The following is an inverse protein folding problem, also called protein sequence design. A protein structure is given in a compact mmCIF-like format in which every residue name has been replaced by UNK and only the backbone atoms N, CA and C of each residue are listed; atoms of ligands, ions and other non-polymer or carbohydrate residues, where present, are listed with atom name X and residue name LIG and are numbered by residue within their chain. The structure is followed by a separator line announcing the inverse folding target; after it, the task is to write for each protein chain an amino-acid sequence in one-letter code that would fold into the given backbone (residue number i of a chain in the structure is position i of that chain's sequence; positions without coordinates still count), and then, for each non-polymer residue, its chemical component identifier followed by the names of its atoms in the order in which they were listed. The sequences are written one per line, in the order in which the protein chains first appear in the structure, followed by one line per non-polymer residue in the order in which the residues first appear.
data_IF_861355377803
#
_entry.id   IF_861355377803
#
_cell.length_a   1.000
_cell.length_b   1.000
_cell.length_c   1.000
_cell.angle_alpha   90.00
_cell.angle_beta   90.00
_cell.angle_gamma   90.00
#
_symmetry.space_group_name_H-M   'P 1'
#
loop_
_entity.id
_entity.type
_entity.pdbx_description
1 polymer ?
#
# COMPACT_ATOMS: atom_id res chain seq x y z
N UNK A 1 38.20 31.36 -9.15
CA UNK A 1 36.89 31.48 -7.80
C UNK A 1 36.58 29.77 -7.45
N UNK A 2 36.70 28.92 -6.50
CA UNK A 2 35.77 27.69 -6.95
C UNK A 2 34.64 27.68 -7.15
N UNK A 3 34.59 27.33 -7.91
CA UNK A 3 32.76 26.91 -8.83
C UNK A 3 31.76 26.40 -7.20
N UNK A 4 31.37 27.36 -6.84
CA UNK A 4 30.62 26.69 -5.50
C UNK A 4 28.75 25.95 -6.66
N UNK A 5 29.21 24.94 -6.42
CA UNK A 5 28.03 24.06 -6.95
C UNK A 5 26.79 23.48 -6.06
N UNK A 6 25.42 24.12 -6.33
CA UNK A 6 24.63 23.61 -5.20
C UNK A 6 23.70 22.58 -5.91
N UNK A 7 23.24 21.78 -4.87
CA UNK A 7 21.95 20.15 -5.50
C UNK A 7 20.79 21.69 -5.68
N UNK A 8 19.96 21.03 -6.35
CA UNK A 8 18.47 21.68 -6.23
C UNK A 8 18.05 22.28 -5.32
N UNK A 9 18.37 21.33 -3.69
CA UNK A 9 17.66 21.48 -2.53
C UNK A 9 18.25 22.45 -1.73
N UNK A 10 19.82 23.14 -1.85
CA UNK A 10 20.42 23.94 -1.31
C UNK A 10 20.38 25.35 -2.23
N UNK A 11 19.64 25.71 -3.37
CA UNK A 11 19.49 26.39 -4.57
C UNK A 11 17.99 26.42 -3.70
N UNK A 12 17.31 25.94 -3.87
CA UNK A 12 15.60 26.80 -3.30
C UNK A 12 15.66 27.36 -2.34
N UNK A 13 16.55 26.50 -0.98
CA UNK A 13 16.51 27.38 0.46
C UNK A 13 17.40 28.55 -0.46
N UNK A 14 18.56 28.88 -0.56
CA UNK A 14 19.04 29.95 -1.08
C UNK A 14 18.60 31.07 -1.49
N UNK A 15 17.30 30.21 -2.30
CA UNK A 15 16.96 31.36 -3.73
C UNK A 15 15.50 31.86 -2.48
N UNK A 16 15.16 31.13 -1.36
CA UNK A 16 13.82 31.01 -0.54
C UNK A 16 12.57 30.94 -1.40
N UNK A 17 12.70 29.62 -2.50
CA UNK A 17 11.54 29.83 -3.51
C UNK A 17 11.21 28.32 -2.86
N UNK A 18 9.69 27.92 -3.36
CA UNK A 18 9.48 26.30 -3.19
C UNK A 18 10.35 25.29 -4.55
N UNK A 19 11.01 24.45 -4.48
CA UNK A 19 11.78 23.52 -5.29
C UNK A 19 10.74 23.16 -6.78
N UNK A 20 9.19 23.91 -6.69
CA UNK A 20 8.59 23.69 -8.05
C UNK A 20 8.63 24.82 -8.54
N UNK A 21 8.93 25.97 -8.11
CA UNK A 21 9.28 26.97 -9.01
C UNK A 21 10.63 27.12 -9.22
N UNK A 22 11.79 26.03 -8.23
CA UNK A 22 13.05 26.26 -9.09
C UNK A 22 13.30 25.35 -10.02
N UNK A 23 12.25 24.43 -10.29
CA UNK A 23 12.41 23.70 -11.54
C UNK A 23 11.99 24.00 -12.76
N UNK A 24 10.80 25.06 -12.71
CA UNK A 24 10.11 25.47 -13.74
C UNK A 24 11.21 26.92 -14.09
N UNK A 25 11.81 27.45 -13.35
CA UNK A 25 12.88 28.61 -13.87
C UNK A 25 14.55 27.82 -14.31
N UNK A 26 14.34 26.60 -13.76
CA UNK A 26 15.44 25.87 -14.04
C UNK A 26 15.70 25.44 -15.79
N UNK A 27 14.16 24.81 -15.84
CA UNK A 27 14.08 24.16 -17.39
C UNK A 27 14.22 26.63 -18.27
N UNK A 28 13.51 26.96 -17.97
CA UNK A 28 13.73 28.33 -18.32
C UNK A 28 15.13 29.10 -18.39
N UNK A 29 15.93 28.89 -17.67
CA UNK A 29 16.94 29.17 -17.88
C UNK A 29 17.79 28.62 -18.55
N UNK A 30 17.68 27.16 -18.94
CA UNK A 30 18.13 25.82 -19.66
C UNK A 30 18.26 26.15 -21.31
N UNK A 31 16.98 26.99 -21.30
CA UNK A 31 16.59 27.45 -22.75
C UNK A 31 17.02 28.86 -23.06
N UNK A 32 17.61 30.01 -22.11
CA UNK A 32 18.18 30.89 -22.42
C UNK A 32 19.49 30.79 -22.18
N UNK A 33 20.32 30.04 -21.53
CA UNK A 33 21.51 30.37 -20.73
C UNK A 33 22.60 28.76 -21.17
N UNK A 34 21.55 27.87 -22.02
CA UNK A 34 22.19 26.66 -22.22
C UNK A 34 22.39 25.75 -21.15
N UNK A 35 22.34 24.30 -21.30
CA UNK A 35 22.24 23.34 -19.98
C UNK A 35 22.97 23.25 -18.75
N UNK A 36 22.15 23.36 -17.59
CA UNK A 36 23.26 23.54 -16.32
C UNK A 36 23.79 22.17 -16.18
N UNK A 37 24.67 22.33 -15.56
CA UNK A 37 25.61 20.82 -15.04
C UNK A 37 25.11 19.70 -14.55
N UNK A 38 25.65 18.59 -15.10
CA UNK A 38 25.03 17.38 -14.31
C UNK A 38 25.55 16.75 -13.30
N UNK A 39 25.37 16.23 -12.27
CA UNK A 39 25.99 15.82 -11.22
C UNK A 39 26.12 14.03 -11.88
N UNK A 40 26.72 13.01 -11.24
CA UNK A 40 26.92 11.42 -11.81
C UNK A 40 25.95 10.68 -11.87
N UNK A 41 24.60 10.96 -11.15
CA UNK A 41 23.22 10.85 -11.27
C UNK A 41 22.30 11.78 -12.51
N UNK A 42 22.54 12.61 -12.93
CA UNK A 42 21.59 13.47 -13.78
C UNK A 42 21.11 14.29 -13.19
N UNK A 43 20.97 14.75 -12.19
CA UNK A 43 21.19 16.01 -11.07
C UNK A 43 21.38 17.27 -11.92
N UNK A 44 20.82 18.37 -11.88
CA UNK A 44 20.94 19.88 -12.17
C UNK A 44 21.85 20.25 -10.92
N UNK A 45 23.08 21.00 -11.25
CA UNK A 45 23.87 21.72 -10.18
C UNK A 45 24.24 22.95 -10.95
N UNK A 46 23.89 23.70 -9.67
CA UNK A 46 23.89 25.16 -9.65
C UNK A 46 25.03 25.77 -9.55
N UNK A 47 25.60 26.23 -10.70
CA UNK A 47 26.46 27.49 -10.33
C UNK A 47 26.48 28.44 -9.93
N UNK A 48 27.16 29.24 -8.93
CA UNK A 48 27.31 30.53 -8.61
C UNK A 48 26.97 31.68 -9.37
N UNK A 49 27.24 31.53 -10.62
CA UNK A 49 26.80 32.88 -11.99
C UNK A 49 25.28 31.77 -12.19
N UNK A 50 24.85 31.36 -12.07
CA UNK A 50 22.98 30.33 -12.62
C UNK A 50 22.44 31.01 -11.66
N UNK A 51 22.81 30.93 -9.79
CA UNK A 51 21.99 31.13 -8.94
C UNK A 51 21.89 32.64 -8.72
N UNK A 52 23.05 33.39 -8.78
CA UNK A 52 22.93 35.18 -9.07
C UNK A 52 22.20 35.57 -10.23
N UNK A 53 21.82 34.98 -11.54
CA UNK A 53 20.93 35.06 -12.34
C UNK A 53 19.57 34.91 -12.13
N UNK A 54 19.09 33.77 -11.29
CA UNK A 54 17.91 33.66 -10.97
C UNK A 54 17.72 34.12 -9.82
N UNK A 55 18.37 34.53 -8.75
CA UNK A 55 18.24 35.69 -8.13
C UNK A 55 17.84 37.09 -8.71
N UNK A 56 17.91 37.30 -9.40
CA UNK A 56 18.05 38.89 -10.24
C UNK A 56 16.59 38.60 -10.61
N UNK A 57 16.44 37.89 -11.71
CA UNK A 57 14.93 37.59 -12.35
C UNK A 57 14.00 37.22 -11.02
N UNK A 58 13.86 36.57 -10.29
CA UNK A 58 12.86 36.20 -8.88
C UNK A 58 13.06 37.84 -8.54
N UNK A 59 13.94 38.35 -8.05
CA UNK A 59 13.75 39.91 -7.56
C UNK A 59 12.77 40.99 -8.29
N UNK A 60 13.69 40.49 -10.08
CA UNK A 60 13.18 41.42 -10.37
C UNK A 60 11.40 41.18 -10.94
N UNK A 61 10.74 40.22 -10.63
CA UNK A 61 8.98 39.66 -10.77
C UNK A 61 8.55 39.81 -9.79
N UNK A 62 9.18 39.57 -8.10
CA UNK A 62 8.57 39.84 -7.32
C UNK A 62 8.38 41.53 -6.97
N UNK A 63 9.24 42.15 -7.42
CA UNK A 63 9.60 44.11 -7.18
C UNK A 63 8.39 44.25 -8.45
N UNK A 64 7.70 43.65 -9.19
CA UNK A 64 6.93 43.48 -10.11
C UNK A 64 7.62 44.88 -11.61
N UNK A 65 8.42 44.91 -11.63
CA UNK A 65 9.81 45.04 -12.67
C UNK A 65 9.55 44.40 -14.11
N UNK A 66 9.23 43.02 -13.84
CA UNK A 66 9.12 42.27 -15.36
C UNK A 66 7.76 41.51 -14.99
N UNK A 67 7.24 41.14 -16.13
CA UNK A 67 6.49 40.23 -15.54
C UNK A 67 6.21 38.88 -15.84
N UNK A 68 7.69 38.53 -16.25
CA UNK A 68 8.02 36.33 -15.98
C UNK A 68 9.51 36.41 -15.22
N UNK A 69 9.29 35.60 -14.72
CA UNK A 69 10.79 35.01 -14.51
C UNK A 69 11.39 34.89 -16.13
N UNK A 70 11.21 34.53 -17.17
CA UNK A 70 12.34 34.09 -18.30
C UNK A 70 12.31 35.43 -19.02
N UNK A 71 10.88 36.43 -18.95
CA UNK A 71 11.26 37.48 -19.51
C UNK A 71 12.55 38.37 -19.21
N UNK A 72 12.85 38.50 -17.34
CA UNK A 72 13.68 38.89 -16.70
C UNK A 72 15.61 37.98 -16.96
N UNK A 73 14.98 37.03 -17.17
CA UNK A 73 16.14 35.97 -17.74
C UNK A 73 16.53 36.38 -19.26
N UNK A 74 15.87 36.35 -20.14
CA UNK A 74 15.90 37.12 -21.73
C UNK A 74 16.97 38.73 -21.56
N UNK A 75 16.25 39.23 -20.26
CA UNK A 75 16.92 40.80 -20.75
C UNK A 75 18.48 40.36 -19.86
N UNK A 76 18.40 39.70 -19.34
CA UNK A 76 20.02 39.20 -18.67
C UNK A 76 20.69 38.75 -19.74
N UNK A 77 20.37 38.42 -20.63
CA UNK A 77 21.26 36.94 -21.43
C UNK A 77 21.43 38.70 -22.41
N UNK A 78 20.72 39.43 -22.90
CA UNK A 78 20.63 40.23 -23.96
C UNK A 78 22.15 41.43 -23.29
N UNK A 79 22.29 41.59 -22.36
CA UNK A 79 22.56 42.36 -21.28
C UNK A 79 22.12 43.96 -21.03
N UNK A 80 20.75 43.51 -21.26
CA UNK A 80 20.33 44.97 -20.58
C UNK A 80 19.68 45.03 -19.19
N UNK A 81 19.86 45.65 -18.89
CA UNK A 81 19.83 46.51 -17.74
C UNK A 81 18.50 45.85 -16.98
N UNK A 82 17.76 45.12 -15.96
CA UNK A 82 16.98 45.18 -15.11
C UNK A 82 16.11 46.28 -15.18
N UNK A 83 14.92 46.62 -15.62
CA UNK A 83 14.43 48.25 -15.45
C UNK A 83 14.61 48.86 -14.50
N UNK A 84 14.66 49.58 -13.81
CA UNK A 84 14.76 50.42 -12.48
C UNK A 84 13.23 50.24 -11.95
N UNK A 85 13.08 50.23 -11.01
CA UNK A 85 11.67 50.69 -10.80
C UNK A 85 11.18 51.81 -11.13
N UNK A 86 10.27 51.66 -11.77
CA UNK A 86 9.97 53.14 -11.78
C UNK A 86 8.38 52.98 -10.85
N UNK A 87 8.59 53.95 -9.54
CA UNK A 87 7.72 54.45 -9.79
C UNK A 87 7.17 55.59 -9.94
N UNK A 88 5.61 54.62 -11.14
CA UNK A 88 4.79 55.04 -11.33
C UNK A 88 4.18 55.44 -10.23
N UNK A 89 4.33 56.72 -10.01
CA UNK A 89 3.18 57.70 -8.99
C UNK A 89 1.31 56.96 -9.59
N UNK A 90 0.65 56.57 -9.21
CA UNK A 90 -0.44 55.85 -10.00
C UNK A 90 -1.04 57.38 -10.36
N UNK A 91 -1.72 57.68 -11.32
CA UNK A 91 -2.67 59.04 -11.50
C UNK A 91 -3.63 59.09 -10.32
N UNK A 92 -3.96 59.78 -9.42
CA UNK A 92 -4.69 59.93 -8.29
C UNK A 92 -5.53 59.30 -8.70
N UNK A 93 -6.28 58.65 -8.26
CA UNK A 93 -7.35 58.04 -8.48
C UNK A 93 -8.53 59.34 -7.87
N UNK A 94 -9.35 59.17 -8.57
CA UNK A 94 -10.93 60.13 -8.46
C UNK A 94 -11.53 58.76 -7.43
N UNK A 95 -11.36 59.04 -5.94
CA UNK A 95 -10.74 58.64 -4.86
C UNK A 95 -12.28 57.91 -4.51
N UNK A 96 -13.40 58.28 -4.43
CA UNK A 96 -14.71 58.37 -4.43
C UNK A 96 -15.18 56.96 -5.46
N UNK A 97 -14.94 56.45 -6.63
CA UNK A 97 -15.08 55.66 -7.55
C UNK A 97 -13.77 54.60 -7.15
N UNK A 98 -13.31 54.89 -6.81
CA UNK A 98 -12.22 53.58 -7.04
C UNK A 98 -12.50 53.09 -5.53
N UNK A 99 -12.76 54.10 -4.27
CA UNK A 99 -12.46 52.92 -3.38
C UNK A 99 -13.84 52.02 -3.16
N UNK A 100 -15.41 52.82 -4.20
CA UNK A 100 -16.33 51.67 -4.17
C UNK A 100 -16.18 50.75 -5.37
N UNK A 101 -15.39 51.01 -5.87
CA UNK A 101 -15.05 49.51 -7.00
C UNK A 101 -14.34 48.19 -5.89
N UNK A 102 -13.22 49.26 -5.26
CA UNK A 102 -12.56 48.04 -4.27
C UNK A 102 -13.56 47.93 -3.35
N UNK A 103 -14.21 48.16 -2.63
CA UNK A 103 -15.54 47.65 -1.49
C UNK A 103 -16.46 46.62 -1.96
N UNK A 104 -16.91 46.87 -3.61
CA UNK A 104 -17.35 45.87 -4.66
C UNK A 104 -16.45 44.60 -4.60
N UNK A 105 -15.53 44.58 -5.43
CA UNK A 105 -14.50 43.89 -5.64
C UNK A 105 -14.49 42.87 -4.05
N UNK A 106 -13.95 43.41 -3.45
CA UNK A 106 -13.40 43.10 -2.16
C UNK A 106 -14.89 42.13 -1.08
N UNK A 107 -15.54 42.70 -1.69
CA UNK A 107 -17.28 42.52 -1.31
C UNK A 107 -17.30 40.83 -1.58
N UNK A 108 -17.29 40.57 -3.49
CA UNK A 108 -17.76 39.71 -3.68
C UNK A 108 -16.11 38.61 -3.48
N UNK A 109 -15.21 39.24 -3.45
CA UNK A 109 -13.90 38.09 -3.53
C UNK A 109 -14.54 37.22 -2.05
N UNK A 110 -15.00 38.17 -1.12
CA UNK A 110 -15.23 37.06 0.45
C UNK A 110 -15.88 36.64 0.27
N UNK A 111 -17.25 37.03 -0.55
CA UNK A 111 -18.62 36.11 -0.45
C UNK A 111 -18.02 34.63 -1.39
N UNK A 112 -17.03 35.24 -2.56
CA UNK A 112 -17.11 33.39 -2.88
C UNK A 112 -15.65 33.04 -2.49
N UNK A 113 -15.03 33.59 -1.63
CA UNK A 113 -13.84 32.55 -0.35
C UNK A 113 -14.63 32.38 0.81
N UNK A 114 -16.11 32.68 0.95
CA UNK A 114 -17.12 32.02 2.06
C UNK A 114 -17.74 30.77 1.57
N UNK A 115 -18.20 30.71 0.41
CA UNK A 115 -18.48 29.58 -0.18
C UNK A 115 -17.43 28.39 -0.95
N UNK A 116 -16.01 28.87 -1.08
CA UNK A 116 -15.21 27.73 -0.71
C UNK A 116 -14.71 26.93 0.37
N UNK A 117 -14.78 27.84 1.78
CA UNK A 117 -14.32 27.54 2.84
C UNK A 117 -15.50 26.67 3.54
N UNK A 118 -17.08 26.98 2.94
CA UNK A 118 -18.28 26.00 3.24
C UNK A 118 -17.93 24.55 2.71
N UNK A 119 -17.94 24.81 1.28
CA UNK A 119 -17.54 23.53 0.12
C UNK A 119 -16.41 22.47 1.14
N UNK A 120 -15.51 23.05 1.20
CA UNK A 120 -14.17 22.46 1.86
C UNK A 120 -14.45 21.76 3.76
N UNK A 121 -15.20 22.59 4.03
CA UNK A 121 -16.09 22.13 5.39
C UNK A 121 -16.89 21.01 5.11
N UNK A 122 -18.01 21.13 4.58
CA UNK A 122 -18.44 20.13 3.72
C UNK A 122 -17.93 18.52 3.33
N UNK A 123 -17.34 18.52 2.72
CA UNK A 123 -16.23 17.69 1.95
C UNK A 123 -15.19 17.25 2.87
N UNK A 124 -14.54 17.69 3.71
CA UNK A 124 -14.07 17.51 5.05
C UNK A 124 -14.90 16.75 6.06
N UNK A 125 -15.85 16.88 6.48
CA UNK A 125 -17.06 16.53 7.11
C UNK A 125 -17.42 15.24 6.26
N UNK A 126 -17.48 14.62 5.16
CA UNK A 126 -17.86 13.27 4.45
C UNK A 126 -16.56 12.78 4.22
N UNK A 127 -15.48 13.16 4.14
CA UNK A 127 -14.42 12.64 4.20
C UNK A 127 -13.83 11.54 5.61
N UNK A 128 -14.38 12.47 6.48
CA UNK A 128 -14.11 12.01 8.17
C UNK A 128 -15.12 11.02 8.38
N UNK A 129 -16.28 10.87 7.74
CA UNK A 129 -17.42 10.18 7.84
C UNK A 129 -17.07 8.41 7.33
N UNK A 130 -16.02 8.80 6.17
CA UNK A 130 -15.80 7.38 4.54
C UNK A 130 -14.82 7.05 5.86
N UNK A 131 -13.70 7.85 6.26
CA UNK A 131 -12.65 7.52 7.18
C UNK A 131 -12.66 6.70 8.43
N UNK A 132 -14.35 7.33 8.98
CA UNK A 132 -14.28 6.11 9.74
C UNK A 132 -14.84 5.09 9.77
N UNK A 133 -15.77 4.91 8.69
CA UNK A 133 -15.82 3.67 8.19
C UNK A 133 -15.44 2.34 7.63
N UNK A 134 -13.90 3.23 7.03
CA UNK A 134 -13.00 2.17 6.54
C UNK A 134 -12.29 1.78 7.50
N UNK A 135 -12.08 2.71 8.69
CA UNK A 135 -11.27 1.98 9.86
C UNK A 135 -12.05 1.08 10.46
N UNK A 136 -13.60 1.13 10.68
CA UNK A 136 -14.54 -0.06 10.87
C UNK A 136 -14.60 -1.23 10.17
N UNK A 137 -14.30 -0.97 9.07
CA UNK A 137 -14.46 -2.30 7.99
C UNK A 137 -13.03 -2.89 8.24
N UNK A 138 -12.18 -2.00 8.52
CA UNK A 138 -10.91 -2.76 8.77
C UNK A 138 -10.69 -3.67 10.19
N UNK A 139 -11.18 -3.03 11.33
CA UNK A 139 -11.14 -3.99 12.28
C UNK A 139 -12.12 -5.22 11.56
N UNK A 140 -13.09 -4.80 11.44
CA UNK A 140 -14.12 -6.43 11.27
C UNK A 140 -13.39 -6.80 10.14
N UNK A 141 -12.38 -7.36 9.32
CA UNK A 141 -11.28 -8.02 8.54
C UNK A 141 -10.50 -8.53 9.29
N UNK A 142 -9.96 -7.84 10.22
CA UNK A 142 -9.20 -8.10 11.22
C UNK A 142 -9.49 -9.52 12.13
N UNK A 143 -10.45 -9.64 12.66
CA UNK A 143 -11.70 -10.10 13.59
C UNK A 143 -11.87 -11.48 12.61
N UNK A 144 -12.37 -11.32 11.39
CA UNK A 144 -12.66 -12.23 10.62
C UNK A 144 -11.42 -13.57 10.38
N UNK A 145 -10.36 -12.36 9.69
CA UNK A 145 -9.09 -12.72 9.78
C UNK A 145 -8.14 -14.15 11.42
N UNK A 146 -8.67 -13.67 12.41
CA UNK A 146 -8.32 -13.96 13.69
C UNK A 146 -9.33 -15.34 13.88
N UNK A 147 -10.73 -15.13 13.29
CA UNK A 147 -11.47 -16.70 12.99
C UNK A 147 -10.90 -18.06 12.73
N UNK A 148 -10.59 -17.21 11.28
CA UNK A 148 -10.21 -17.85 10.53
C UNK A 148 -9.17 -18.69 10.60
N UNK A 149 -7.99 -17.91 11.14
CA UNK A 149 -7.00 -18.86 12.02
C UNK A 149 -6.86 -19.61 12.76
N UNK A 150 -7.95 -19.68 13.67
CA UNK A 150 -8.44 -20.18 14.79
C UNK A 150 -9.05 -21.62 14.16
N UNK A 151 -10.33 -21.72 12.91
CA UNK A 151 -10.11 -22.73 11.98
C UNK A 151 -9.50 -23.51 11.12
N UNK A 152 -8.46 -22.84 10.61
CA UNK A 152 -7.55 -23.47 10.39
C UNK A 152 -6.50 -24.77 11.58
N UNK A 153 -6.61 -23.64 12.51
CA UNK A 153 -5.09 -24.10 13.31
C UNK A 153 -6.25 -25.48 14.17
N UNK A 154 -7.69 -25.26 14.23
CA UNK A 154 -8.48 -26.44 14.78
C UNK A 154 -8.52 -27.56 13.42
N UNK A 155 -9.10 -26.95 12.28
CA UNK A 155 -9.09 -28.17 11.12
C UNK A 155 -7.25 -29.05 11.00
N UNK A 156 -6.34 -28.08 11.74
CA UNK A 156 -5.18 -29.05 11.65
C UNK A 156 -4.61 -30.23 12.28
N UNK A 157 -5.12 -29.72 13.73
CA UNK A 157 -5.17 -30.39 14.77
C UNK A 157 -6.12 -32.04 14.85
N UNK A 158 -7.23 -31.14 13.95
CA UNK A 158 -7.78 -32.82 13.38
C UNK A 158 -7.19 -33.54 12.99
N UNK A 159 -6.36 -33.19 11.47
CA UNK A 159 -5.57 -33.96 10.46
C UNK A 159 -4.72 -34.62 11.45
N UNK A 160 -3.92 -33.46 12.25
CA UNK A 160 -3.12 -34.62 13.79
C UNK A 160 -3.67 -35.47 14.13
N UNK A 161 -4.67 -35.52 14.38
CA UNK A 161 -5.21 -36.35 15.83
C UNK A 161 -5.81 -37.47 14.32
N UNK A 162 -6.33 -37.38 13.30
CA UNK A 162 -6.69 -38.35 12.60
C UNK A 162 -5.13 -39.29 11.91
N UNK A 163 -4.39 -38.44 11.39
CA UNK A 163 -2.99 -39.44 11.94
C UNK A 163 -2.36 -39.69 12.87
N UNK A 164 -2.59 -39.63 13.89
CA UNK A 164 -2.42 -40.74 15.13
C UNK A 164 -3.01 -41.75 14.99
N UNK A 165 -4.54 -41.52 14.89
CA UNK A 165 -5.31 -42.44 14.79
C UNK A 165 -5.16 -43.38 13.84
N UNK A 166 -4.65 -43.17 12.28
CA UNK A 166 -4.47 -44.18 11.55
C UNK A 166 -2.97 -44.75 11.69
N UNK A 167 -1.75 -43.92 12.39
CA UNK A 167 -0.36 -44.80 12.84
C UNK A 167 -0.89 -46.01 13.76
N UNK A 168 -2.04 -45.88 15.31
CA UNK A 168 -2.65 -46.79 15.77
C UNK A 168 -3.01 -47.63 15.03
N UNK A 169 -3.58 -47.58 13.93
CA UNK A 169 -4.79 -48.58 13.04
C UNK A 169 -2.95 -48.99 12.96
N UNK A 170 -2.51 -48.78 11.94
CA UNK A 170 -1.14 -49.56 11.24
C UNK A 170 -0.64 -50.28 12.29
N UNK A 171 -0.36 -50.04 13.47
CA UNK A 171 0.58 -50.70 14.71
C UNK A 171 -0.31 -51.78 14.52
N UNK A 172 -1.92 -51.44 15.07
CA UNK A 172 -2.29 -52.40 15.61
C UNK A 172 -2.73 -54.17 14.30
N UNK A 173 -3.18 -52.98 13.26
CA UNK A 173 -2.58 -54.53 11.96
C UNK A 173 -1.50 -55.54 11.86
N UNK A 174 -0.13 -54.69 12.59
CA UNK A 174 0.83 -55.72 12.30
C UNK A 174 0.84 -56.12 13.73
N UNK A 175 0.31 -55.92 14.52
CA UNK A 175 0.53 -56.97 15.48
C UNK A 175 -0.75 -58.19 14.91
N UNK A 176 -1.80 -58.10 14.83
CA UNK A 176 -2.54 -58.73 14.77
C UNK A 176 -2.40 -59.95 13.95
N UNK A 177 -1.62 -59.23 12.72
CA UNK A 177 -1.22 -59.98 11.76
C UNK A 177 0.20 -61.01 12.53
N UNK A 178 0.90 -60.37 12.89
CA UNK A 178 1.69 -60.74 14.16
C UNK A 178 1.50 -62.42 14.89
N UNK A 179 0.31 -61.93 15.45
CA UNK A 179 -0.58 -63.23 16.54
C UNK A 179 -0.79 -64.08 15.53
N UNK A 180 -1.65 -64.03 14.49
CA UNK A 180 -2.20 -64.75 13.52
C UNK A 180 -1.15 -65.69 13.21
N UNK A 181 -0.04 -65.02 12.39
CA UNK A 181 1.58 -65.84 12.12
C UNK A 181 1.93 -66.81 12.82
N UNK A 182 2.15 -66.53 14.42
CA UNK A 182 2.48 -67.38 15.49
C UNK A 182 1.14 -67.94 15.68
N UNK A 183 0.12 -68.02 15.35
CA UNK A 183 -0.73 -69.37 15.84
C UNK A 183 -0.87 -70.05 15.02
N UNK A 184 -0.91 -69.67 13.62
CA UNK A 184 -0.13 -70.79 12.09
C UNK A 184 1.00 -71.52 12.51
N UNK A 185 2.10 -70.82 13.03
CA UNK A 185 3.33 -71.56 12.89
C UNK A 185 3.63 -72.02 13.60
N UNK A 186 2.65 -72.47 14.78
CA UNK A 186 2.68 -73.16 16.28
C UNK A 186 4.22 -73.10 17.07
N UNK A 187 4.34 -71.89 17.44
CA UNK A 187 5.78 -71.83 18.30
C UNK A 187 6.26 -70.36 18.29
N UNK A 188 7.28 -69.45 19.36
CA UNK A 188 7.44 -68.35 19.56
C UNK A 188 7.99 -68.08 18.29
N UNK A 189 7.55 -66.84 17.93
CA UNK A 189 7.67 -66.08 16.88
C UNK A 189 9.06 -64.83 17.26
N UNK A 190 10.21 -64.99 16.81
CA UNK A 190 11.18 -64.58 16.76
C UNK A 190 11.06 -63.15 15.67
N UNK A 191 11.30 -61.74 15.32
CA UNK A 191 10.82 -60.76 14.22
C UNK A 191 12.13 -61.34 13.76
N UNK A 192 12.12 -61.79 12.26
CA UNK A 192 13.37 -61.94 11.51
C UNK A 192 13.00 -60.43 10.86
N UNK A 193 13.84 -59.92 10.99
CA UNK A 193 13.82 -58.74 9.94
C UNK A 193 14.32 -59.16 8.72
N UNK A 194 12.80 -58.95 7.97
CA UNK A 194 13.02 -59.28 6.58
C UNK A 194 11.93 -60.25 5.80
N UNK A 195 11.15 -60.95 6.90
CA UNK A 195 10.24 -62.10 6.49
C UNK A 195 8.77 -61.01 6.13
N UNK A 196 8.30 -60.98 4.99
CA UNK A 196 7.52 -59.85 4.65
C UNK A 196 6.29 -60.22 3.96
N UNK A 197 6.07 -61.69 3.63
CA UNK A 197 5.27 -62.72 3.14
C UNK A 197 4.02 -63.08 4.16
N UNK A 198 3.07 -62.10 4.42
CA UNK A 198 1.74 -62.62 5.16
C UNK A 198 1.02 -62.90 3.38
N UNK A 199 0.44 -64.10 4.06
CA UNK A 199 -1.11 -64.90 2.88
C UNK A 199 -1.73 -63.51 2.39
N UNK A 200 -2.19 -63.29 1.41
CA UNK A 200 -3.08 -62.44 0.49
C UNK A 200 -4.39 -62.57 1.31
N UNK A 201 -4.84 -63.66 1.60
CA UNK A 201 -5.97 -64.29 2.43
C UNK A 201 -6.25 -63.31 3.34
N UNK A 202 -4.92 -63.61 4.56
CA UNK A 202 -4.64 -62.77 6.05
C UNK A 202 -4.43 -60.91 5.41
N UNK A 203 -4.32 -60.56 4.57
CA UNK A 203 -4.03 -59.69 4.18
C UNK A 203 -5.24 -58.79 4.26
N UNK A 204 -6.41 -59.63 3.62
CA UNK A 204 -7.63 -59.41 2.95
C UNK A 204 -8.32 -58.99 3.92
N UNK A 205 -8.53 -60.36 5.26
CA UNK A 205 -9.20 -60.51 6.07
C UNK A 205 -9.24 -58.99 7.63
N UNK A 206 -7.81 -59.23 7.65
CA UNK A 206 -7.32 -57.49 8.20
C UNK A 206 -7.60 -56.06 7.76
N UNK A 207 -7.92 -56.10 6.36
CA UNK A 207 -8.51 -55.03 5.34
C UNK A 207 -10.04 -54.77 5.48
N UNK A 208 -10.34 -56.00 5.48
CA UNK A 208 -11.98 -55.78 5.94
C UNK A 208 -12.60 -55.61 7.63
N UNK A 209 -11.36 -55.93 8.12
CA UNK A 209 -11.81 -55.29 9.33
C UNK A 209 -11.42 -54.06 9.76
N UNK A 210 -9.95 -53.63 9.37
CA UNK A 210 -10.16 -52.12 9.17
C UNK A 210 -11.10 -51.18 8.76
N UNK A 211 -11.68 -51.57 7.91
CA UNK A 211 -12.46 -50.91 7.45
C UNK A 211 -14.19 -50.90 7.42
N UNK A 212 -14.31 -52.24 8.05
CA UNK A 212 -15.28 -52.45 8.92
C UNK A 212 -15.28 -51.75 10.09
N UNK A 213 -13.65 -51.22 11.25
CA UNK A 213 -14.06 -49.92 11.70
C UNK A 213 -14.05 -48.97 11.62
N UNK A 214 -13.17 -48.87 10.34
CA UNK A 214 -13.14 -47.37 9.86
C UNK A 214 -14.53 -46.50 10.11
N UNK A 215 -15.43 -47.72 9.53
CA UNK A 215 -16.75 -47.65 8.77
C UNK A 215 -18.00 -47.07 10.63
N UNK A 216 -17.68 -47.97 11.26
CA UNK A 216 -18.03 -47.94 12.66
C UNK A 216 -17.53 -46.42 13.45
N UNK A 217 -16.54 -46.19 12.93
CA UNK A 217 -15.80 -44.89 13.81
C UNK A 217 -16.58 -43.43 13.04
N UNK A 218 -16.62 -43.90 11.75
CA UNK A 218 -17.46 -42.20 10.90
C UNK A 218 -18.53 -42.41 11.44
N UNK A 219 -19.54 -43.61 11.55
CA UNK A 219 -20.89 -43.73 12.11
C UNK A 219 -20.86 -43.13 13.75
N UNK A 220 -20.10 -43.53 14.63
CA UNK A 220 -20.04 -43.28 15.84
C UNK A 220 -19.31 -41.74 16.23
N UNK A 221 -18.99 -41.01 15.03
CA UNK A 221 -18.36 -39.72 15.37
C UNK A 221 -19.60 -38.46 15.43
N UNK A 222 -20.00 -38.07 16.25
CA UNK A 222 -20.85 -37.30 16.62
C UNK A 222 -21.59 -36.04 15.92
N UNK A 223 -22.79 -36.76 15.16
CA UNK A 223 -23.67 -35.85 14.09
C UNK A 223 -23.64 -34.09 14.69
N UNK A 224 -22.60 -33.69 13.61
CA UNK A 224 -22.33 -32.37 13.78
C UNK A 224 -22.81 -31.10 14.51
N UNK A 225 -21.81 -30.78 15.33
CA UNK A 225 -22.09 -29.71 16.34
C UNK A 225 -22.52 -28.60 15.31
N UNK A 226 -23.74 -27.60 15.75
CA UNK A 226 -24.16 -26.57 14.66
C UNK A 226 -23.35 -25.89 13.75
N UNK A 227 -22.04 -25.80 14.40
CA UNK A 227 -20.78 -25.10 13.76
C UNK A 227 -20.71 -25.54 12.01
N UNK A 228 -21.16 -27.07 12.35
CA UNK A 228 -20.68 -27.63 10.50
C UNK A 228 -22.08 -27.26 9.43
N UNK A 229 -23.05 -27.69 10.00
CA UNK A 229 -24.12 -27.28 9.14
C UNK A 229 -24.12 -25.76 9.10
N UNK A 230 -23.39 -24.51 9.83
CA UNK A 230 -23.22 -23.52 9.46
C UNK A 230 -22.03 -23.46 7.86
N UNK A 231 -21.05 -24.02 7.83
CA UNK A 231 -19.69 -24.39 7.44
C UNK A 231 -20.39 -24.57 5.73
N UNK A 232 -21.02 -25.86 6.07
CA UNK A 232 -21.88 -26.74 4.62
C UNK A 232 -22.87 -25.68 3.96
N UNK A 233 -23.23 -24.67 4.43
CA UNK A 233 -24.07 -23.69 3.93
C UNK A 233 -23.71 -22.26 3.28
N UNK A 234 -22.49 -21.94 4.03
CA UNK A 234 -21.52 -20.79 3.95
C UNK A 234 -20.43 -21.37 2.45
N UNK A 235 -20.14 -22.74 2.50
CA UNK A 235 -19.53 -23.30 1.56
C UNK A 235 -20.56 -23.29 -0.07
N UNK A 236 -22.09 -24.12 0.35
CA UNK A 236 -22.75 -24.08 -0.91
C UNK A 236 -22.78 -22.71 -1.69
N UNK A 237 -23.11 -21.33 -0.70
CA UNK A 237 -23.29 -20.00 -0.98
C UNK A 237 -22.57 -19.65 -1.76
N UNK A 238 -21.15 -19.78 -1.24
CA UNK A 238 -19.56 -18.99 -1.71
C UNK A 238 -19.80 -20.25 -3.42
N UNK A 239 -19.93 -21.13 -3.29
CA UNK A 239 -20.10 -21.78 -5.10
C UNK A 239 -21.00 -21.49 -5.77
N UNK A 240 -22.03 -21.20 -5.26
CA UNK A 240 -23.14 -21.01 -6.08
C UNK A 240 -23.54 -19.15 -6.59
N UNK A 241 -22.77 -18.27 -6.05
CA UNK A 241 -22.24 -17.15 -6.29
C UNK A 241 -21.47 -17.16 -7.57
N UNK A 242 -20.36 -18.09 -7.92
CA UNK A 242 -19.39 -18.22 -8.77
C UNK A 242 -20.15 -18.78 -10.36
N UNK A 243 -20.97 -18.60 -10.46
CA UNK A 243 -21.14 -19.28 -12.07
C UNK A 243 -22.15 -18.06 -12.70
#
# INVERSE_FOLDING_TARGET
MPDVVMSPKQASDFLSVSGTALRRASMVYEEVFGELKRDARGGREFTAEALDRLRLAFEAVHGGRVASVGMALALLREGDELPVQMQVDPPAPRTDDAEALARAVAGELLAELRGDLQAIREENAALRLETAALREAQVQVLELRDVLKGMIAGMSGQSDALREVNRRLDYLSGVIVAEKVREEMGGPFWPVRGATTVSADVREAVRDEVEGLRVRLHAAAPASTPRQGLLARMWAAVWSEGR
#
